data_IF_059460157123
#
_entry.id   IF_059460157123
#
_cell.length_a   1.000
_cell.length_b   1.000
_cell.length_c   1.000
_cell.angle_alpha   90.00
_cell.angle_beta   90.00
_cell.angle_gamma   90.00
#
_symmetry.space_group_name_H-M   'P 1'
#
loop_
_entity.id
_entity.type
_entity.pdbx_description
1 polymer ?
#
# COMPACT_ATOMS: atom_id res chain seq x y z
N UNK A 1 9.03 -25.32 12.19
CA UNK A 1 9.47 -24.24 11.44
C UNK A 1 10.71 -23.52 10.98
N UNK A 2 11.26 -23.45 9.69
CA UNK A 2 12.67 -22.76 9.80
C UNK A 2 12.54 -21.76 9.38
N UNK A 3 13.96 -20.75 9.76
CA UNK A 3 13.64 -19.37 9.54
C UNK A 3 13.62 -18.67 7.96
N UNK A 4 13.06 -17.91 7.77
CA UNK A 4 13.02 -17.93 6.01
C UNK A 4 14.04 -17.17 6.10
N UNK A 5 14.29 -17.12 4.48
CA UNK A 5 15.39 -16.24 3.90
C UNK A 5 14.94 -14.83 3.93
N UNK A 6 16.15 -14.22 3.51
CA UNK A 6 16.11 -12.80 3.24
C UNK A 6 15.31 -11.88 2.48
N UNK A 7 14.82 -12.67 1.37
CA UNK A 7 14.03 -12.10 0.40
C UNK A 7 12.95 -12.92 0.32
N UNK A 8 12.55 -14.02 0.92
CA UNK A 8 10.97 -14.02 1.59
C UNK A 8 10.60 -13.40 2.32
N UNK A 9 11.61 -13.28 3.34
CA UNK A 9 10.85 -12.11 4.38
C UNK A 9 10.63 -11.04 3.83
N UNK A 10 11.63 -10.31 2.96
CA UNK A 10 10.97 -8.77 3.07
C UNK A 10 9.61 -9.00 1.69
N UNK A 11 9.89 -10.33 0.52
CA UNK A 11 9.09 -10.02 -0.35
C UNK A 11 7.09 -10.30 0.61
N UNK A 12 7.51 -11.05 1.87
CA UNK A 12 6.28 -10.89 2.50
C UNK A 12 5.64 -9.80 3.29
N UNK A 13 6.85 -9.41 3.89
CA UNK A 13 6.58 -7.66 4.32
C UNK A 13 5.72 -6.85 3.25
N UNK A 14 6.27 -6.57 1.57
CA UNK A 14 6.12 -5.68 0.84
C UNK A 14 4.66 -6.38 0.78
N UNK A 15 4.07 -7.44 0.76
CA UNK A 15 2.79 -7.71 0.51
C UNK A 15 2.19 -7.54 2.06
N UNK A 16 2.38 -7.72 2.97
CA UNK A 16 1.71 -6.40 4.16
C UNK A 16 1.58 -5.40 4.52
N UNK A 17 2.65 -4.99 3.53
CA UNK A 17 2.51 -2.90 3.23
C UNK A 17 1.34 -3.20 2.17
N UNK A 18 1.46 -3.87 0.78
CA UNK A 18 0.15 -3.69 0.38
C UNK A 18 -0.91 -3.81 0.07
N UNK A 19 -1.26 -4.63 2.05
CA UNK A 19 -2.49 -4.34 2.03
C UNK A 19 -3.37 -3.46 2.52
N UNK A 20 -2.66 -2.01 2.86
CA UNK A 20 -3.12 -0.55 3.30
C UNK A 20 -3.13 0.16 1.71
N UNK A 21 -2.85 -0.59 0.83
CA UNK A 21 -3.54 -0.08 -1.02
C UNK A 21 -4.69 0.46 -0.75
N UNK A 22 -5.07 1.65 -1.07
CA UNK A 22 -6.74 2.30 -1.72
C UNK A 22 -7.21 1.78 -3.02
N UNK A 23 -5.75 1.57 -3.92
CA UNK A 23 -6.83 1.40 -5.23
C UNK A 23 -7.47 0.06 -5.42
N UNK A 24 -8.72 0.06 -5.96
CA UNK A 24 -9.82 -0.99 -6.58
C UNK A 24 -8.78 -1.78 -7.03
N UNK A 25 -7.63 -1.58 -8.00
CA UNK A 25 -7.55 -2.26 -9.25
C UNK A 25 -6.13 -2.79 -8.91
N UNK A 26 -5.32 -2.72 -7.86
CA UNK A 26 -4.22 -3.16 -7.79
C UNK A 26 -3.83 -3.00 -6.63
N UNK A 27 -3.59 -3.81 -5.16
CA UNK A 27 -2.97 -3.68 -4.32
C UNK A 27 -1.36 -3.48 -4.37
N UNK A 28 -0.59 -2.89 -4.04
CA UNK A 28 0.82 -2.59 -4.51
C UNK A 28 1.72 -2.58 -3.42
N UNK A 29 2.91 -3.11 -2.61
CA UNK A 29 3.69 -2.59 -1.54
C UNK A 29 5.17 -2.97 -2.07
N UNK A 30 5.91 -2.15 -1.42
CA UNK A 30 7.39 -1.82 -1.59
C UNK A 30 7.87 -1.98 -0.26
N UNK A 31 9.43 -1.90 -0.24
CA UNK A 31 10.36 -2.43 0.89
C UNK A 31 12.01 -1.64 0.36
N UNK A 32 12.39 -0.94 0.96
CA UNK A 32 13.66 -0.37 0.74
C UNK A 32 14.53 -0.62 1.87
N UNK A 33 15.13 -1.79 1.43
CA UNK A 33 16.30 -2.37 2.55
C UNK A 33 17.93 -2.37 2.28
N UNK A 34 18.38 -1.80 3.28
CA UNK A 34 19.69 -1.55 3.27
C UNK A 34 20.46 -2.71 4.34
N UNK A 35 21.59 -3.27 4.27
CA UNK A 35 22.50 -3.90 5.18
C UNK A 35 21.25 -4.97 6.51
N UNK A 36 20.78 -5.39 5.04
CA UNK A 36 19.26 -6.18 5.50
C UNK A 36 18.31 -5.93 6.78
N UNK A 37 17.98 -4.01 6.90
CA UNK A 37 17.44 -3.20 7.97
C UNK A 37 16.50 -2.48 6.65
N UNK A 38 15.28 -2.33 6.81
CA UNK A 38 14.23 -1.88 6.52
C UNK A 38 14.66 -0.47 6.56
N UNK A 39 14.45 0.32 5.73
CA UNK A 39 15.18 1.74 5.44
C UNK A 39 13.40 2.47 5.55
N UNK A 40 12.39 1.91 4.68
CA UNK A 40 11.98 2.68 4.00
C UNK A 40 10.38 1.71 3.67
N UNK A 41 9.10 1.42 3.93
CA UNK A 41 7.89 1.20 3.07
C UNK A 41 7.28 2.23 2.39
N UNK A 42 5.99 1.65 1.38
CA UNK A 42 5.52 2.48 0.85
C UNK A 42 4.30 1.43 0.01
N UNK A 43 3.25 1.55 -0.42
CA UNK A 43 1.73 1.19 -1.14
C UNK A 43 1.45 2.56 -2.10
N UNK A 44 0.62 1.63 -2.77
CA UNK A 44 0.20 3.00 -3.99
C UNK A 44 -0.84 3.32 -3.16
N UNK A 45 -1.40 4.63 -3.14
CA UNK A 45 -2.75 5.23 -2.75
C UNK A 45 -2.74 6.79 -3.06
N UNK A 46 -3.55 7.55 -3.11
CA UNK A 46 -3.91 9.11 -3.15
C UNK A 46 -2.58 9.71 -2.48
N UNK A 47 -2.27 10.70 -2.72
CA UNK A 47 -1.67 12.27 -2.56
C UNK A 47 -2.44 12.20 -0.91
N UNK A 48 -1.29 12.83 0.05
CA UNK A 48 -1.82 13.08 1.18
C UNK A 48 -2.68 14.85 0.88
N UNK A 49 -3.94 14.62 1.35
CA UNK A 49 -5.44 15.62 1.76
C UNK A 49 -6.41 15.13 -0.08
N UNK A 50 -5.72 14.43 -0.57
CA UNK A 50 -6.81 13.68 -1.92
C UNK A 50 -7.74 12.61 -1.30
N UNK A 51 -8.66 12.38 -1.78
CA UNK A 51 -9.79 11.45 -1.82
C UNK A 51 -9.40 10.17 -2.16
N UNK A 52 -8.98 8.66 -1.40
CA UNK A 52 -8.44 8.07 -1.59
C UNK A 52 -9.24 7.38 -2.85
N UNK A 53 -8.65 6.70 -3.97
CA UNK A 53 -8.77 5.63 -4.98
C UNK A 53 -10.18 4.70 -4.37
N UNK A 54 -11.40 4.52 -4.75
CA UNK A 54 -12.14 3.81 -4.37
C UNK A 54 -12.78 3.10 -5.21
N UNK A 55 -13.64 2.35 -5.05
CA UNK A 55 -14.43 1.51 -6.36
C UNK A 55 -15.47 2.79 -6.85
N UNK A 56 -16.05 3.38 -5.70
CA UNK A 56 -17.03 4.75 -6.22
C UNK A 56 -16.82 5.65 -6.63
N UNK A 57 -15.60 6.25 -6.77
CA UNK A 57 -14.01 7.44 -7.85
C UNK A 57 -13.85 6.34 -8.84
N UNK A 58 -13.78 5.48 -9.00
CA UNK A 58 -13.00 4.89 -9.97
C UNK A 58 -13.96 4.66 -10.83
N UNK A 59 -15.38 4.03 -10.64
CA UNK A 59 -16.61 3.31 -11.81
C UNK A 59 -17.72 4.71 -11.96
N UNK A 60 -16.87 6.04 -11.34
CA UNK A 60 -17.82 7.06 -11.99
C UNK A 60 -19.32 7.79 -11.06
N UNK A 61 -19.18 7.84 -10.11
CA UNK A 61 -19.72 8.55 -8.65
C UNK A 61 -18.89 9.83 -8.44
N UNK A 62 -19.83 10.95 -9.02
CA UNK A 62 -19.11 11.88 -8.88
C UNK A 62 -19.47 12.72 -7.34
N UNK A 63 -19.02 12.43 -6.62
CA UNK A 63 -19.14 12.88 -5.17
C UNK A 63 -18.24 13.52 -4.76
N UNK A 64 -17.50 14.70 -4.56
CA UNK A 64 -16.71 15.33 -3.81
C UNK A 64 -16.81 15.20 -2.28
N UNK A 65 -16.00 15.80 -1.70
CA UNK A 65 -15.25 14.92 -0.81
C UNK A 65 -15.91 14.66 0.77
N UNK A 66 -16.71 13.74 0.90
CA UNK A 66 -16.09 13.23 2.11
C UNK A 66 -14.86 13.32 3.01
N UNK A 67 -14.54 14.26 3.77
CA UNK A 67 -13.34 14.14 4.09
C UNK A 67 -13.22 12.51 4.63
N UNK A 68 -12.16 11.39 4.32
CA UNK A 68 -11.72 10.50 4.65
C UNK A 68 -11.38 10.39 5.95
N UNK A 69 -11.64 10.31 7.25
CA UNK A 69 -11.16 9.73 8.25
C UNK A 69 -10.11 9.17 8.23
N UNK A 70 -9.01 9.54 8.52
CA UNK A 70 -7.66 8.84 8.67
C UNK A 70 -7.61 7.98 9.43
#
# INVERSE_FOLDING_TARGET
>A
MSRPDWDLYFIRIAKEVASRSTCPRAAVGAVIVKDNKIISTGYNGAAPGMPHCTYRLYYGGWALPESSPR
#
